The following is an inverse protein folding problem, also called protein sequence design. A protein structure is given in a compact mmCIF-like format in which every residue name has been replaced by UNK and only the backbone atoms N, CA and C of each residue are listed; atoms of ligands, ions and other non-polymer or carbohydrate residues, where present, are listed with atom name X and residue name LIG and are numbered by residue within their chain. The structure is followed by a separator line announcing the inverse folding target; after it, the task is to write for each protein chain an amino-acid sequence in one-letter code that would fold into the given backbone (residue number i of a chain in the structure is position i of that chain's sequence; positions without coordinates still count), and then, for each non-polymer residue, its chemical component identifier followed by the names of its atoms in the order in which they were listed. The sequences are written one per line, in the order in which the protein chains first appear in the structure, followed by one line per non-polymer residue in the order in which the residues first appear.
data_IF_667924556139
#
_entry.id   IF_667924556139
#
_cell.length_a   1.000
_cell.length_b   1.000
_cell.length_c   1.000
_cell.angle_alpha   90.00
_cell.angle_beta   90.00
_cell.angle_gamma   90.00
#
_symmetry.space_group_name_H-M   'P 1'
#
loop_
_entity.id
_entity.type
_entity.pdbx_description
1 polymer ?
#
# COMPACT_ATOMS: atom_id res chain seq x y z
N UNK A 1 -45.38 4.66 30.69
CA UNK A 1 -44.15 3.81 31.03
C UNK A 1 -43.53 3.49 29.75
N UNK A 2 -41.90 4.64 29.95
CA UNK A 2 -41.47 5.63 28.82
C UNK A 2 -40.93 3.99 27.42
N UNK A 3 -41.18 4.31 26.42
CA UNK A 3 -40.73 3.90 25.63
C UNK A 3 -39.19 3.88 25.40
N UNK A 4 -38.67 2.79 25.18
CA UNK A 4 -36.88 2.41 24.99
C UNK A 4 -37.46 2.26 23.17
N UNK A 5 -37.00 3.79 23.02
CA UNK A 5 -36.52 3.71 21.41
C UNK A 5 -35.02 3.00 21.51
N UNK A 6 -34.42 2.00 21.04
CA UNK A 6 -33.27 1.21 20.30
C UNK A 6 -32.63 2.99 19.88
N UNK A 7 -31.80 3.47 20.69
CA UNK A 7 -30.67 4.20 19.62
C UNK A 7 -29.54 3.13 19.30
N UNK A 8 -30.39 2.83 17.84
CA UNK A 8 -29.07 2.02 17.36
C UNK A 8 -27.45 3.03 16.90
N UNK A 9 -26.78 2.95 18.11
CA UNK A 9 -25.14 3.41 18.37
C UNK A 9 -24.76 3.62 17.07
N UNK A 10 -24.10 4.28 16.53
CA UNK A 10 -23.30 4.01 15.71
C UNK A 10 -21.55 4.17 15.77
N UNK A 11 -21.78 2.82 17.01
CA UNK A 11 -20.78 2.06 17.40
C UNK A 11 -19.82 0.83 15.83
N UNK A 12 -20.60 1.20 14.60
CA UNK A 12 -20.25 -0.25 13.85
C UNK A 12 -19.36 0.06 12.88
N UNK A 13 -19.46 1.71 12.85
CA UNK A 13 -18.45 2.26 11.81
C UNK A 13 -16.36 2.20 11.85
N UNK A 14 -16.12 1.55 12.90
CA UNK A 14 -14.74 1.52 13.67
C UNK A 14 -14.18 0.21 13.08
N UNK A 15 -14.78 -0.30 12.15
CA UNK A 15 -13.55 -1.00 11.53
C UNK A 15 -13.01 -1.03 10.19
N UNK A 16 -11.42 -1.16 10.62
CA UNK A 16 -10.63 -1.68 9.74
C UNK A 16 -9.96 -0.69 8.46
N UNK A 17 -9.94 0.52 8.27
CA UNK A 17 -8.89 0.92 7.67
C UNK A 17 -7.45 0.41 7.52
N UNK A 18 -8.07 -1.08 8.04
CA UNK A 18 -6.19 -1.36 7.68
C UNK A 18 -6.05 -1.47 5.92
N UNK A 19 -5.33 -0.37 6.10
CA UNK A 19 -4.58 0.26 4.99
C UNK A 19 -3.93 -1.42 4.14
N UNK A 20 -4.47 -2.00 3.71
CA UNK A 20 -3.66 -3.79 3.07
C UNK A 20 -2.85 -2.19 2.10
N UNK A 21 -1.75 -2.35 2.16
CA UNK A 21 -0.90 -2.21 2.10
C UNK A 21 -0.53 -2.72 0.18
N UNK A 22 -0.71 -1.58 -0.82
CA UNK A 22 -0.49 -1.60 -2.12
C UNK A 22 1.05 -1.24 -1.96
N UNK A 23 1.90 -2.56 -2.39
CA UNK A 23 3.26 -2.20 -2.03
C UNK A 23 3.97 -1.54 -3.19
N UNK A 24 4.09 -0.12 -3.56
CA UNK A 24 4.44 0.63 -3.96
C UNK A 24 6.15 1.12 -3.54
N UNK A 25 6.59 1.93 -4.33
CA UNK A 25 7.95 2.78 -3.32
C UNK A 25 7.93 3.89 -2.04
N UNK A 26 7.86 2.87 -1.03
CA UNK A 26 7.62 4.06 0.13
C UNK A 26 8.51 5.69 0.04
N UNK A 27 8.13 6.30 0.09
CA UNK A 27 6.59 6.86 0.85
C UNK A 27 4.96 6.61 0.39
N UNK A 28 5.31 6.37 -0.91
CA UNK A 28 4.56 6.32 -2.21
C UNK A 28 3.53 5.09 -1.80
N UNK A 29 2.14 5.47 -2.25
CA UNK A 29 1.31 4.08 -2.33
C UNK A 29 1.42 3.95 -3.85
N UNK A 30 1.20 4.68 -5.00
CA UNK A 30 1.43 4.86 -6.43
C UNK A 30 2.85 4.35 -6.48
N UNK A 31 2.77 2.64 -6.86
CA UNK A 31 3.85 2.65 -7.49
C UNK A 31 4.82 2.81 -8.80
N UNK A 32 5.76 2.19 -9.02
CA UNK A 32 6.80 3.15 -10.38
C UNK A 32 6.68 1.59 -11.23
N UNK A 33 7.37 1.92 -12.34
CA UNK A 33 6.88 0.87 -13.62
C UNK A 33 8.41 0.35 -13.44
N UNK A 34 9.32 0.54 -12.61
CA UNK A 34 10.85 -0.03 -12.48
C UNK A 34 10.87 -1.62 -12.16
N UNK A 35 12.26 -2.14 -12.48
CA UNK A 35 12.60 -3.37 -12.36
C UNK A 35 13.50 -3.18 -12.01
N UNK A 36 14.46 -4.28 -11.29
CA UNK A 36 15.60 -4.15 -10.53
C UNK A 36 16.46 -4.87 -11.95
N UNK A 37 16.57 -5.17 -12.98
CA UNK A 37 16.97 -5.72 -13.76
C UNK A 37 17.62 -7.28 -13.51
N UNK A 38 18.59 -7.76 -15.15
CA UNK A 38 18.58 -8.99 -14.92
C UNK A 38 20.02 -9.11 -13.61
N UNK A 39 19.31 -9.93 -12.16
CA UNK A 39 20.36 -10.74 -11.08
C UNK A 39 20.45 -9.03 -9.84
N UNK A 40 19.76 -8.29 -10.29
CA UNK A 40 19.74 -7.25 -9.45
C UNK A 40 18.86 -7.17 -8.35
N UNK A 41 18.56 -7.12 -6.70
CA UNK A 41 18.35 -6.90 -5.66
C UNK A 41 18.14 -5.76 -5.12
N UNK A 42 16.80 -5.91 -4.27
CA UNK A 42 16.62 -4.84 -3.63
C UNK A 42 16.10 -5.55 -2.09
N UNK A 43 16.45 -4.50 -0.95
CA UNK A 43 15.84 -4.72 -0.17
C UNK A 43 15.15 -3.60 0.63
N UNK A 44 13.79 -3.53 0.37
CA UNK A 44 13.07 -2.40 1.40
C UNK A 44 12.96 -2.48 2.73
N UNK A 45 12.87 -1.41 3.52
CA UNK A 45 12.35 -1.65 4.85
C UNK A 45 11.75 0.05 5.43
N UNK A 46 10.44 -0.13 5.50
CA UNK A 46 9.58 1.04 5.88
C UNK A 46 8.76 0.72 7.05
N UNK A 47 8.36 1.94 7.66
CA UNK A 47 7.74 1.88 8.97
C UNK A 47 6.98 3.31 9.34
N UNK A 48 5.32 3.02 9.34
CA UNK A 48 4.62 3.72 9.08
C UNK A 48 3.76 4.47 10.68
N UNK A 49 3.72 5.56 11.06
CA UNK A 49 2.86 5.63 12.41
C UNK A 49 1.55 6.40 11.68
N UNK A 50 0.23 6.22 12.48
CA UNK A 50 -0.99 6.70 12.12
C UNK A 50 -1.90 7.44 13.02
N UNK A 51 -2.38 7.77 12.67
CA UNK A 51 -3.90 7.81 13.76
C UNK A 51 -4.74 8.44 12.66
N UNK A 52 -6.11 7.65 13.42
CA UNK A 52 -7.45 7.66 12.74
C UNK A 52 -8.33 7.58 14.27
N UNK A 53 -9.35 8.76 14.14
CA UNK A 53 -10.62 8.99 15.36
C UNK A 53 -9.83 8.70 16.47
N UNK A 54 -8.46 9.17 16.54
CA UNK A 54 -8.07 9.06 18.20
C UNK A 54 -7.26 7.56 18.84
N UNK A 55 -7.90 6.60 17.65
CA UNK A 55 -6.24 5.68 17.94
C UNK A 55 -5.17 5.94 16.97
N UNK A 56 -4.50 5.18 17.86
CA UNK A 56 -2.77 5.10 17.10
C UNK A 56 -2.71 3.61 16.45
N UNK A 57 -2.01 3.89 15.41
CA UNK A 57 -1.30 2.66 14.63
C UNK A 57 -0.22 2.80 14.35
N UNK A 58 0.75 1.60 14.31
CA UNK A 58 2.32 1.77 14.11
C UNK A 58 2.42 0.44 13.14
N UNK A 59 2.88 0.47 11.95
CA UNK A 59 3.37 -0.83 10.89
C UNK A 59 4.71 -0.48 10.56
N UNK A 60 5.02 -1.58 10.24
CA UNK A 60 6.29 -1.72 9.13
C UNK A 60 6.08 -2.52 8.48
N UNK A 61 7.00 -2.67 7.45
CA UNK A 61 7.11 -3.77 6.55
C UNK A 61 8.62 -4.22 5.62
N UNK A 62 9.30 -5.02 5.29
CA UNK A 62 10.03 -5.72 4.50
C UNK A 62 9.52 -6.10 3.38
N UNK A 63 10.59 -5.65 2.45
CA UNK A 63 9.97 -6.23 0.72
C UNK A 63 11.34 -6.56 0.14
N UNK A 64 11.64 -8.24 -0.39
CA UNK A 64 12.71 -8.28 -0.92
C UNK A 64 12.52 -8.43 -2.49
N UNK A 65 13.41 -8.04 -3.69
CA UNK A 65 13.01 -8.26 -5.04
C UNK A 65 14.27 -8.85 -6.00
N UNK A 66 13.81 -9.57 -6.14
CA UNK A 66 14.57 -10.18 -7.22
C UNK A 66 14.93 -9.89 -8.72
N UNK A 67 15.54 -9.31 -9.14
CA UNK A 67 15.18 -9.48 -10.99
C UNK A 67 15.75 -10.42 -11.80
N UNK A 68 14.62 -11.00 -11.85
CA UNK A 68 14.86 -12.86 -13.13
C UNK A 68 15.38 -12.21 -14.31
N UNK A 69 14.68 -11.22 -14.88
CA UNK A 69 15.54 -10.72 -16.09
C UNK A 69 15.21 -8.60 -16.03
N UNK A 70 15.80 -8.45 -17.29
CA UNK A 70 15.61 -6.87 -17.24
C UNK A 70 14.31 -6.38 -17.20
N UNK A 71 13.20 -6.94 -17.60
CA UNK A 71 11.98 -6.70 -17.21
C UNK A 71 10.84 -7.60 -16.20
N UNK A 72 11.36 -8.50 -15.39
CA UNK A 72 10.66 -9.15 -14.69
C UNK A 72 11.30 -9.45 -13.16
N UNK A 73 10.57 -9.08 -12.13
CA UNK A 73 10.91 -8.93 -10.60
C UNK A 73 10.13 -9.80 -9.82
N UNK A 74 10.49 -10.76 -9.75
CA UNK A 74 9.61 -11.38 -8.38
C UNK A 74 10.10 -10.86 -7.02
N UNK A 75 8.90 -10.74 -5.79
CA UNK A 75 9.16 -9.98 -4.95
C UNK A 75 8.27 -10.68 -3.61
N UNK A 76 9.37 -10.84 -2.70
CA UNK A 76 8.61 -11.31 -1.61
C UNK A 76 8.09 -10.54 -0.42
N UNK A 77 7.05 -10.46 0.36
CA UNK A 77 6.62 -8.81 1.27
C UNK A 77 6.42 -9.54 3.02
N UNK A 78 6.79 -9.11 3.90
CA UNK A 78 6.60 -9.48 5.48
C UNK A 78 6.06 -8.25 6.01
N UNK A 79 4.75 -8.06 6.45
CA UNK A 79 4.37 -6.98 6.59
C UNK A 79 4.27 -7.37 8.42
N UNK A 80 4.28 -5.87 9.14
CA UNK A 80 4.42 -6.61 11.00
C UNK A 80 3.62 -5.34 11.15
N UNK A 81 2.50 -5.36 12.20
CA UNK A 81 1.88 -4.47 12.64
C UNK A 81 2.62 -4.36 14.51
N UNK A 82 2.88 -3.04 14.78
CA UNK A 82 3.70 -3.16 16.00
C UNK A 82 2.27 -2.26 17.34
N UNK A 83 1.44 -1.73 16.82
CA UNK A 83 0.62 -1.14 17.59
C UNK A 83 -0.63 -0.98 16.31
N UNK A 84 -1.77 -1.59 16.76
CA UNK A 84 -2.98 -1.42 16.62
C UNK A 84 -4.00 -1.63 17.27
N UNK A 85 -5.07 -1.33 17.19
CA UNK A 85 -6.33 -1.74 18.76
C UNK A 85 -6.53 -2.80 18.66
N UNK A 86 -6.72 -3.75 17.86
CA UNK A 86 -7.09 -5.41 17.51
C UNK A 86 -5.63 -6.14 17.72
N UNK A 87 -4.34 -5.90 18.00
CA UNK A 87 -3.05 -6.62 19.06
C UNK A 87 -2.28 -5.90 17.29
N UNK A 88 -0.89 -7.01 17.64
CA UNK A 88 0.01 -6.61 17.16
C UNK A 88 0.81 -8.06 16.47
N UNK A 89 1.37 -7.99 15.65
CA UNK A 89 2.21 -9.27 14.73
C UNK A 89 2.47 -9.10 13.65
N UNK A 90 2.43 -10.29 12.75
CA UNK A 90 3.16 -9.93 11.22
C UNK A 90 1.70 -10.57 10.54
N UNK A 91 1.48 -9.98 9.28
CA UNK A 91 0.00 -9.52 8.99
C UNK A 91 0.28 -10.96 7.80
N UNK A 92 -0.62 -11.12 6.49
CA UNK A 92 -0.45 -11.82 5.71
C UNK A 92 0.72 -11.54 4.51
N UNK A 93 1.74 -12.51 4.65
CA UNK A 93 3.07 -12.04 4.12
C UNK A 93 2.13 -12.58 2.42
N UNK A 94 2.90 -11.97 1.59
CA UNK A 94 2.35 -12.67 0.07
C UNK A 94 4.08 -12.16 -0.74
N UNK A 95 3.79 -13.22 -1.87
CA UNK A 95 4.65 -13.02 -2.85
C UNK A 95 4.09 -12.49 -4.35
N UNK A 96 4.87 -11.73 -5.42
CA UNK A 96 4.83 -11.18 -6.31
C UNK A 96 5.44 -11.29 -7.42
N UNK A 97 5.27 -10.96 -8.53
CA UNK A 97 5.90 -10.69 -9.58
C UNK A 97 5.39 -8.78 -10.10
N UNK A 98 6.71 -8.56 -11.01
CA UNK A 98 6.43 -6.78 -11.86
C UNK A 98 6.97 -7.43 -12.60
N UNK A 99 5.75 -7.20 -13.69
CA UNK A 99 6.15 -7.28 -15.47
C UNK A 99 6.44 -6.26 -15.85
N UNK A 100 7.41 -5.58 -16.28
CA UNK A 100 7.61 -4.57 -17.37
C UNK A 100 7.60 -4.64 -18.76
N UNK A 101 6.37 -4.84 -19.22
CA UNK A 101 6.08 -5.80 -20.47
C UNK A 101 6.06 -4.91 -21.58
N UNK A 102 5.91 -2.86 -21.48
CA UNK A 102 6.35 -2.49 -22.55
C UNK A 102 7.01 -1.11 -21.91
N UNK A 103 8.30 -0.70 -22.73
CA UNK A 103 8.96 0.47 -22.51
C UNK A 103 9.40 1.06 -23.66
N UNK A 104 8.80 2.44 -23.89
CA UNK A 104 9.29 3.50 -25.30
C UNK A 104 9.17 4.78 -24.82
N UNK A 105 9.77 5.68 -25.46
CA UNK A 105 9.96 7.03 -25.61
C UNK A 105 9.15 7.70 -24.01
N UNK A 106 9.79 7.47 -23.27
CA UNK A 106 9.66 7.54 -21.77
C UNK A 106 8.82 6.86 -20.90
N UNK A 107 7.77 6.45 -21.75
CA UNK A 107 6.59 5.49 -21.32
C UNK A 107 6.94 4.48 -20.98
N UNK A 108 6.89 3.69 -19.67
CA UNK A 108 6.96 2.44 -19.05
C UNK A 108 5.21 1.82 -18.87
N UNK A 109 5.17 0.63 -19.11
CA UNK A 109 3.55 -0.53 -18.43
C UNK A 109 4.22 -1.55 -17.65
N UNK A 110 3.97 -1.68 -16.52
CA UNK A 110 3.62 -3.27 -15.83
C UNK A 110 2.75 -3.83 -15.16
N UNK A 111 2.50 -5.00 -14.92
CA UNK A 111 1.57 -5.38 -14.34
C UNK A 111 2.30 -6.40 -13.38
N UNK A 112 1.84 -6.16 -11.94
CA UNK A 112 2.13 -6.73 -10.68
C UNK A 112 1.05 -7.58 -10.30
N UNK A 113 0.84 -8.95 -10.54
CA UNK A 113 0.15 -10.01 -10.43
C UNK A 113 1.03 -10.20 -8.38
N UNK A 114 0.15 -10.51 -7.14
CA UNK A 114 0.16 -11.16 -6.05
C UNK A 114 -0.12 -11.94 -5.72
N UNK A 115 0.02 -12.93 -4.62
CA UNK A 115 -0.49 -13.88 -4.07
C UNK A 115 -0.57 -13.34 -2.79
N UNK A 116 -1.24 -13.33 -1.38
CA UNK A 116 -1.24 -13.19 0.12
C UNK A 116 -1.74 -14.64 0.29
N UNK A 117 -0.37 -15.11 1.46
CA UNK A 117 -0.81 -15.94 2.00
C UNK A 117 -1.59 -16.00 3.00
N UNK A 118 -2.88 -16.42 4.40
CA UNK A 118 -2.98 -16.24 5.48
C UNK A 118 -2.36 -16.83 6.60
N UNK A 119 -1.14 -16.20 6.67
CA UNK A 119 -0.22 -15.72 8.03
C UNK A 119 -0.38 -15.08 9.05
N UNK A 120 -1.30 -14.14 9.20
CA UNK A 120 -1.69 -13.23 9.93
C UNK A 120 -2.99 -13.79 11.05
N UNK A 121 -2.86 -13.44 11.74
CA UNK A 121 -3.94 -13.77 12.81
C UNK A 121 -5.01 -12.80 12.72
N UNK A 122 -6.23 -14.00 11.81
CA UNK A 122 -7.22 -13.03 11.40
C UNK A 122 -8.20 -12.60 12.79
N UNK A 123 -8.64 -13.22 13.91
CA UNK A 123 -9.33 -12.95 15.32
C UNK A 123 -8.35 -11.34 15.64
N UNK A 124 -7.06 -11.14 15.74
CA UNK A 124 -6.36 -9.46 15.19
C UNK A 124 -6.72 -8.61 14.56
N UNK A 125 -7.49 -9.19 13.19
CA UNK A 125 -7.52 -8.33 11.83
C UNK A 125 -5.38 -7.99 11.22
N UNK A 126 -4.74 -9.17 11.58
CA UNK A 126 -3.76 -9.05 10.97
C UNK A 126 -3.81 -9.48 9.47
N UNK A 127 -4.72 -10.49 9.12
CA UNK A 127 -4.88 -11.29 7.78
C UNK A 127 -6.38 -11.43 7.87
N UNK A 128 -6.92 -12.13 6.58
CA UNK A 128 -7.65 -12.38 6.12
C UNK A 128 -8.75 -13.81 6.52
N UNK A 129 -7.20 -14.77 6.80
CA UNK A 129 -7.10 -16.14 7.20
C UNK A 129 -7.80 -17.10 6.07
N UNK A 130 -7.06 -16.37 4.90
CA UNK A 130 -7.56 -17.44 3.58
C UNK A 130 -6.39 -16.95 2.43
N UNK A 131 -6.13 -17.57 1.50
CA UNK A 131 -5.30 -17.08 0.49
C UNK A 131 -6.31 -15.99 -0.69
N UNK A 132 -5.20 -14.71 -0.85
CA UNK A 132 -5.81 -13.58 -1.53
C UNK A 132 -5.12 -13.67 -2.70
N UNK A 133 -5.89 -12.27 -3.79
CA UNK A 133 -5.24 -12.42 -4.76
C UNK A 133 -5.02 -11.05 -5.09
N UNK A 134 -3.94 -10.11 -5.66
CA UNK A 134 -3.45 -8.74 -6.13
C UNK A 134 -3.52 -8.38 -7.58
N UNK A 135 -3.78 -8.13 -8.21
CA UNK A 135 -3.09 -6.91 -9.76
C UNK A 135 -3.22 -6.09 -9.86
N UNK A 136 -2.24 -5.25 -9.96
CA UNK A 136 -1.97 -4.16 -10.65
C UNK A 136 -1.51 -3.77 -11.63
N UNK A 137 -2.44 -2.90 -12.28
CA UNK A 137 -1.75 -2.21 -13.91
C UNK A 137 -0.80 -1.11 -13.46
N UNK A 138 0.19 -0.41 -13.39
CA UNK A 138 1.15 0.42 -13.71
C UNK A 138 1.45 1.10 -14.74
N UNK A 139 1.44 2.60 -15.02
CA UNK A 139 1.93 3.56 -16.18
C UNK A 139 2.99 4.09 -15.18
N UNK A 140 4.02 4.34 -15.95
CA UNK A 140 5.23 5.49 -15.49
C UNK A 140 5.14 6.17 -16.73
N UNK A 141 5.49 7.54 -16.84
CA UNK A 141 5.93 8.29 -17.75
C UNK A 141 7.29 9.48 -17.46
N UNK A 142 7.94 9.54 -17.92
CA UNK A 142 9.50 10.41 -17.28
C UNK A 142 9.10 10.95 -18.48
N UNK A 143 9.87 12.34 -18.61
CA UNK A 143 9.79 13.81 -18.68
C UNK A 143 10.40 14.72 -18.34
N UNK A 144 11.78 15.03 -18.68
CA UNK A 144 12.93 16.12 -17.67
C UNK A 144 12.78 15.71 -16.36
N UNK A 145 12.83 16.58 -15.53
CA UNK A 145 12.63 16.42 -14.29
C UNK A 145 11.63 15.65 -13.48
N UNK A 146 10.75 15.53 -14.12
CA UNK A 146 9.53 15.54 -13.95
C UNK A 146 9.29 13.30 -14.24
N UNK A 147 8.42 12.93 -13.22
CA UNK A 147 7.94 11.17 -13.44
C UNK A 147 6.31 11.51 -12.87
N UNK A 148 5.26 10.38 -14.05
CA UNK A 148 4.13 10.74 -13.42
C UNK A 148 3.93 9.37 -13.53
N UNK A 149 3.17 9.06 -12.34
CA UNK A 149 2.89 7.33 -12.05
C UNK A 149 1.42 7.36 -12.23
N UNK A 150 0.81 6.27 -12.46
CA UNK A 150 -0.67 5.66 -12.22
C UNK A 150 -0.79 4.14 -12.04
N UNK A 151 -2.08 4.14 -11.65
CA UNK A 151 -2.09 2.51 -10.77
C UNK A 151 -3.85 2.26 -10.81
N UNK A 152 -4.00 1.33 -11.41
CA UNK A 152 -5.13 0.46 -11.25
C UNK A 152 -4.69 -1.13 -10.76
N UNK A 153 -5.60 -0.81 -9.35
CA UNK A 153 -5.07 -2.17 -8.62
C UNK A 153 -6.97 -2.96 -8.57
N UNK A 154 -6.85 -4.33 -8.79
CA UNK A 154 -7.74 -5.09 -7.97
C UNK A 154 -7.16 -6.12 -6.82
N UNK A 155 -7.87 -6.37 -5.46
CA UNK A 155 -7.69 -6.76 -4.60
C UNK A 155 -8.61 -7.86 -4.21
N UNK A 156 -8.38 -9.22 -4.27
CA UNK A 156 -9.65 -10.23 -3.60
C UNK A 156 -9.02 -10.87 -2.48
N UNK A 157 -9.87 -10.72 -1.65
CA UNK A 157 -9.60 -11.38 -0.44
C UNK A 157 -10.85 -11.96 0.75
N UNK A 158 -10.43 -13.03 0.57
CA UNK A 158 -11.65 -14.31 1.11
C UNK A 158 -11.86 -14.05 2.67
N UNK A 159 -12.68 -14.03 3.34
CA UNK A 159 -12.92 -14.39 4.75
C UNK A 159 -13.00 -15.38 5.43
N UNK A 160 -12.24 -15.82 6.83
CA UNK A 160 -12.60 -16.71 7.38
C UNK A 160 -13.63 -16.66 8.59
N UNK A 161 -13.05 -15.53 9.00
CA UNK A 161 -14.16 -14.80 10.01
C UNK A 161 -15.69 -14.51 9.41
N UNK A 162 -16.45 -15.26 10.27
CA UNK A 162 -18.12 -15.35 9.54
C UNK A 162 -18.50 -13.72 9.65
N UNK A 163 -18.35 -12.83 10.86
CA UNK A 163 -18.23 -10.99 10.69
C UNK A 163 -18.01 -10.18 9.60
N UNK A 164 -16.51 -10.60 9.34
CA UNK A 164 -16.45 -10.43 8.20
C UNK A 164 -16.67 -10.67 6.75
N UNK A 165 -17.55 -11.79 6.46
CA UNK A 165 -17.93 -12.55 5.12
C UNK A 165 -19.22 -11.49 5.05
N UNK A 166 -19.62 -11.29 6.50
CA UNK A 166 -21.04 -10.61 6.08
C UNK A 166 -20.92 -8.96 6.16
N UNK A 167 -19.76 -8.52 6.45
CA UNK A 167 -19.54 -6.90 6.60
C UNK A 167 -18.79 -6.46 5.75
N UNK A 168 -17.78 -7.49 4.72
CA UNK A 168 -16.22 -6.88 4.24
C UNK A 168 -16.95 -6.96 2.62
N UNK A 169 -16.43 -5.99 2.32
CA UNK A 169 -16.80 -6.63 0.27
C UNK A 169 -15.17 -7.57 0.37
N UNK A 170 -15.33 -8.80 -0.80
CA UNK A 170 -14.08 -9.60 -0.92
C UNK A 170 -13.26 -9.20 -1.65
N UNK A 171 -13.55 -8.49 -2.94
CA UNK A 171 -13.09 -7.21 -3.68
C UNK A 171 -13.17 -5.70 -4.11
N UNK A 172 -12.00 -5.46 -4.01
CA UNK A 172 -11.60 -4.39 -3.79
C UNK A 172 -10.70 -3.36 -4.60
N UNK A 173 -11.16 -2.65 -5.28
CA UNK A 173 -10.63 -1.57 -6.47
C UNK A 173 -10.18 -0.63 -5.72
N UNK A 174 -8.81 0.27 -6.46
CA UNK A 174 -8.21 1.30 -6.49
C UNK A 174 -7.60 1.98 -7.37
N UNK A 175 -7.39 3.07 -7.26
CA UNK A 175 -6.56 3.96 -8.19
C UNK A 175 -6.09 5.15 -7.38
N UNK A 176 -4.84 4.88 -7.96
CA UNK A 176 -3.60 6.06 -7.50
C UNK A 176 -2.94 6.71 -8.78
N UNK A 177 -2.66 7.88 -8.32
CA UNK A 177 -1.35 8.73 -9.25
C UNK A 177 -0.09 9.25 -8.39
N UNK A 178 0.91 9.14 -8.80
CA UNK A 178 1.79 9.94 -8.25
C UNK A 178 3.09 10.72 -8.98
N UNK A 179 3.12 11.97 -8.76
CA UNK A 179 4.78 12.65 -9.26
C UNK A 179 5.90 12.85 -8.62
N UNK A 180 6.68 12.80 -9.18
CA UNK A 180 8.22 12.93 -8.83
C UNK A 180 8.40 13.74 -9.53
N UNK A 181 9.43 14.95 -8.79
CA UNK A 181 10.26 16.33 -8.83
C UNK A 181 11.80 16.17 -8.91
N UNK A 182 12.30 15.27 -9.95
CA UNK A 182 13.83 15.44 -9.55
C UNK A 182 14.67 16.79 -9.28
N UNK A 183 15.15 17.18 -7.85
CA UNK A 183 15.39 18.81 -7.63
C UNK A 183 17.15 18.19 -8.34
N UNK A 184 17.83 17.57 -8.06
CA UNK A 184 19.00 16.80 -8.37
C UNK A 184 19.25 15.37 -8.25
N UNK A 185 20.77 14.81 -8.60
CA UNK A 185 20.65 13.26 -8.96
C UNK A 185 20.97 12.78 -7.92
N UNK A 186 20.72 13.27 -6.53
CA UNK A 186 20.62 12.60 -4.84
C UNK A 186 19.20 13.00 -4.56
N UNK A 187 18.14 13.98 -5.02
CA UNK A 187 17.02 14.54 -4.21
C UNK A 187 15.79 14.38 -5.01
N UNK A 188 14.98 13.48 -4.80
CA UNK A 188 13.51 13.40 -5.38
C UNK A 188 12.84 14.21 -4.57
N UNK A 189 11.69 15.31 -4.94
CA UNK A 189 10.56 15.46 -3.96
C UNK A 189 9.38 14.53 -4.79
N UNK A 190 8.43 14.06 -3.86
CA UNK A 190 7.09 13.48 -4.39
C UNK A 190 5.71 13.90 -3.59
N UNK A 191 4.96 12.96 -4.69
CA UNK A 191 3.58 13.69 -4.12
C UNK A 191 2.85 12.88 -4.38
N UNK A 192 1.77 12.46 -3.98
CA UNK A 192 0.87 10.60 -4.71
C UNK A 192 -0.72 11.30 -4.04
N UNK A 193 -1.69 10.89 -4.67
CA UNK A 193 -3.19 10.96 -4.35
C UNK A 193 -3.51 9.24 -4.98
N UNK A 194 -4.96 9.01 -4.25
CA UNK A 194 -5.43 7.95 -4.76
C UNK A 194 -6.90 7.53 -3.96
N UNK A 195 -7.96 7.18 -4.29
CA UNK A 195 -8.78 6.41 -3.63
C UNK A 195 -8.88 5.27 -3.91
N UNK A 196 -9.81 4.63 -2.74
CA UNK A 196 -9.99 2.87 -2.99
C UNK A 196 -11.78 2.99 -2.95
N UNK A 197 -12.39 1.55 -3.33
CA UNK A 197 -13.13 1.04 -2.76
C UNK A 197 -13.69 0.58 -1.23
N UNK A 198 -13.94 1.05 -0.48
CA UNK A 198 -14.11 0.82 0.99
C UNK A 198 -14.55 -0.49 1.11
N UNK A 199 -13.86 -0.81 2.18
CA UNK A 199 -13.88 -2.23 2.58
C UNK A 199 -15.11 -2.85 3.19
N UNK A 200 -15.88 -1.65 3.84
CA UNK A 200 -16.67 -1.95 4.47
C UNK A 200 -17.98 -2.29 3.40
N UNK A 201 -18.70 -3.12 3.52
CA UNK A 201 -19.78 -3.47 2.01
C UNK A 201 -21.02 -2.57 2.58
N UNK A 202 -21.18 -2.00 3.91
CA UNK A 202 -22.50 -0.54 4.01
C UNK A 202 -22.00 0.46 3.82
N UNK A 203 -20.91 1.02 3.76
CA UNK A 203 -20.24 2.07 3.01
C UNK A 203 -20.27 2.13 1.83
N UNK A 204 -20.47 3.60 1.30
CA UNK A 204 -20.35 4.24 -0.27
C UNK A 204 -19.18 5.07 -0.17
N UNK A 205 -18.36 5.64 0.55
CA UNK A 205 -17.59 6.69 1.00
C UNK A 205 -16.72 6.06 0.44
N UNK A 206 -15.74 6.45 -0.50
CA UNK A 206 -14.41 5.89 -1.03
C UNK A 206 -13.13 6.34 -0.43
N UNK A 207 -12.14 5.77 0.71
CA UNK A 207 -11.32 6.23 1.44
C UNK A 207 -10.31 7.09 0.23
N UNK A 208 -10.02 8.27 0.63
CA UNK A 208 -8.94 8.79 -0.47
C UNK A 208 -7.93 9.96 0.39
N UNK A 209 -6.86 9.84 -0.10
CA UNK A 209 -5.83 10.18 0.94
C UNK A 209 -4.86 11.42 -0.26
N UNK A 210 -4.29 12.52 0.37
CA UNK A 210 -3.07 13.23 -0.19
C UNK A 210 -1.54 12.40 0.24
N UNK A 211 -0.53 12.64 -0.35
CA UNK A 211 0.72 12.80 0.68
C UNK A 211 2.00 13.60 -0.42
N UNK A 212 2.65 13.88 0.39
CA UNK A 212 3.83 14.31 -0.19
C UNK A 212 5.24 13.95 0.53
N UNK A 213 6.45 13.92 0.35
CA UNK A 213 7.51 13.10 0.46
C UNK A 213 8.69 13.57 0.19
N UNK A 214 10.10 13.12 0.22
CA UNK A 214 11.35 13.35 -0.13
C UNK A 214 12.16 11.82 -0.50
N UNK A 215 13.00 11.85 -1.41
CA UNK A 215 14.02 10.74 -1.49
C UNK A 215 15.05 10.93 -1.81
N UNK A 216 15.76 10.64 -1.02
CA UNK A 216 17.47 11.12 -0.99
C UNK A 216 18.37 9.82 -1.40
N UNK A 217 18.95 10.08 -2.45
CA UNK A 217 19.84 8.50 -2.83
C UNK A 217 21.34 9.26 -2.85
N UNK A 218 21.78 9.34 -1.61
CA UNK A 218 23.00 9.38 -1.48
C UNK A 218 24.32 8.79 -1.97
N UNK A 219 23.74 7.35 -2.88
CA UNK A 219 24.56 7.04 -4.20
C UNK A 219 23.69 5.78 -4.74
N UNK A 220 24.13 5.20 -5.77
CA UNK A 220 23.23 4.23 -6.12
C UNK A 220 22.66 2.82 -5.42
N UNK A 221 23.03 2.69 -4.34
CA UNK A 221 22.97 1.86 -3.89
C UNK A 221 21.91 1.74 -2.47
N UNK A 222 21.72 3.06 -2.33
CA UNK A 222 20.79 3.30 -1.01
C UNK A 222 19.80 4.81 -1.50
N UNK A 223 18.38 4.24 -0.85
CA UNK A 223 17.35 5.26 -1.11
C UNK A 223 16.78 5.17 0.30
N UNK A 224 16.88 6.59 0.77
CA UNK A 224 16.71 6.94 2.30
C UNK A 224 14.99 7.83 2.31
N UNK A 225 14.05 7.57 2.78
CA UNK A 225 12.58 8.74 2.39
C UNK A 225 11.76 8.74 3.46
N UNK A 226 11.32 9.89 3.31
CA UNK A 226 10.35 10.05 4.48
C UNK A 226 9.21 10.49 3.69
N UNK A 227 8.23 10.52 4.35
CA UNK A 227 6.47 11.15 3.84
C UNK A 227 5.39 11.19 5.00
N UNK A 228 4.62 11.74 4.47
CA UNK A 228 3.26 12.59 5.13
C UNK A 228 2.20 12.33 4.41
N UNK A 229 1.09 11.53 4.60
CA UNK A 229 -0.08 10.84 4.36
C UNK A 229 -1.38 11.66 4.71
N UNK A 230 -2.09 12.07 4.38
CA UNK A 230 -3.69 12.81 5.13
C UNK A 230 -4.78 12.45 4.29
N UNK A 231 -5.60 11.99 5.39
CA UNK A 231 -7.02 11.49 4.68
C UNK A 231 -7.89 12.57 4.24
N UNK A 232 -8.68 12.65 2.86
CA UNK A 232 -9.72 13.64 2.08
C UNK A 232 -10.77 13.35 3.10
N UNK A 233 -10.65 11.95 3.42
CA UNK A 233 -12.11 11.95 4.01
C UNK A 233 -12.35 11.38 5.40
N UNK A 234 -13.28 10.99 6.11
CA UNK A 234 -13.06 10.41 7.61
C UNK A 234 -13.11 8.90 7.49
N UNK A 235 -13.34 8.13 6.16
CA UNK A 235 -12.98 6.40 5.95
C UNK A 235 -11.52 6.05 5.36
N UNK A 236 -10.51 7.25 5.56
CA UNK A 236 -9.37 7.00 4.86
C UNK A 236 -8.36 7.51 6.72
N UNK A 237 -7.14 6.48 7.00
CA UNK A 237 -6.65 7.32 7.76
C UNK A 237 -6.00 8.86 8.44
N UNK A 238 -6.40 9.32 9.18
CA UNK A 238 -6.56 10.77 9.24
C UNK A 238 -5.12 11.63 9.00
N UNK A 239 -4.30 10.91 9.24
CA UNK A 239 -2.85 10.92 8.86
C UNK A 239 -1.59 9.97 9.46
N UNK A 240 -0.79 10.08 8.86
CA UNK A 240 0.50 8.90 8.58
C UNK A 240 1.87 9.88 8.23
N UNK A 241 2.72 9.35 9.14
CA UNK A 241 3.56 9.27 8.77
C UNK A 241 5.00 8.03 8.68
N UNK A 242 5.90 8.52 7.58
CA UNK A 242 6.51 7.01 7.29
C UNK A 242 8.45 7.44 7.12
N UNK A 243 8.94 6.28 7.30
CA UNK A 243 10.12 6.99 7.39
C UNK A 243 10.60 5.46 6.27
N UNK A 244 11.60 5.10 4.93
CA UNK A 244 11.76 4.21 4.98
C UNK A 244 14.08 4.14 4.32
N UNK A 245 13.97 2.72 4.01
CA UNK A 245 15.32 2.96 3.68
C UNK A 245 15.40 1.75 2.46
N UNK A 246 15.75 1.88 1.45
CA UNK A 246 16.07 0.87 0.13
C UNK A 246 17.29 0.45 0.05
N UNK A 247 17.73 -0.78 -0.40
CA UNK A 247 19.18 -0.63 -0.34
C UNK A 247 19.06 -2.03 -2.13
N UNK A 248 19.84 -1.47 -2.63
CA UNK A 248 20.29 -2.25 -3.99
C UNK A 248 21.94 -3.00 -3.76
N UNK A 249 21.86 -4.08 -4.73
CA UNK A 249 22.86 -4.54 -4.72
C UNK A 249 23.24 -5.18 -6.28
#
# INVERSE_FOLDING_TARGET
MKNYTIRLSCLTALLLAASHPAFAAHPLNTDDAGVQGAGGIQLEMNTDWSKQSGEAGHVGAMTFTYGVTDKLDLFFNLPQTFQSPNGTGVGDVSVGAKWRYYEADGLALALKPELFMPSGEESKGLGSGRNGLGLTGIASYETGPWTLHGNLGLRYSPYKLETDQETKRKTIWRASAAVWYGVNEQWRLVADTGVAQNQDASSRTLPSYALVGAIWSPNKTVDIDAGAKFGLNKAEVTRQFGVGVTLHF
#
